data_IF_813470362837
#
_entry.id   IF_813470362837
#
_cell.length_a   1.000
_cell.length_b   1.000
_cell.length_c   1.000
_cell.angle_alpha   90.00
_cell.angle_beta   90.00
_cell.angle_gamma   90.00
#
_symmetry.space_group_name_H-M   'P 1'
#
loop_
_entity.id
_entity.type
_entity.pdbx_description
1 polymer ?
#
# COMPACT_ATOMS: atom_id res chain seq x y z
N UNK A 1 12.07 13.08 -27.58
CA UNK A 1 11.23 11.35 -27.37
C UNK A 1 11.41 11.11 -26.09
N UNK A 2 11.37 11.26 -24.63
CA UNK A 2 11.57 10.57 -23.57
C UNK A 2 10.79 9.09 -23.88
N UNK A 3 12.16 8.24 -23.73
CA UNK A 3 11.05 6.77 -23.67
C UNK A 3 10.24 6.48 -22.97
N UNK A 4 9.42 5.68 -23.08
CA UNK A 4 8.31 5.07 -22.21
C UNK A 4 8.99 4.55 -21.48
N UNK A 5 9.22 4.59 -20.47
CA UNK A 5 9.98 3.54 -19.22
C UNK A 5 9.10 3.11 -18.61
N UNK A 6 8.97 1.76 -18.36
CA UNK A 6 8.23 1.47 -17.89
C UNK A 6 8.45 1.07 -15.96
N UNK A 7 7.54 1.65 -15.22
CA UNK A 7 8.06 2.00 -14.01
C UNK A 7 7.74 0.78 -13.10
N UNK A 8 7.79 0.48 -11.93
CA UNK A 8 7.41 -0.75 -10.89
C UNK A 8 7.26 -0.03 -9.80
N UNK A 9 6.32 -0.22 -9.13
CA UNK A 9 5.30 0.36 -8.00
C UNK A 9 5.91 -0.71 -6.47
N UNK A 10 5.66 -0.70 -5.64
CA UNK A 10 5.57 -1.55 -4.77
C UNK A 10 4.56 -0.66 -3.89
N UNK A 11 3.28 -1.43 -3.70
CA UNK A 11 2.33 -0.80 -2.31
C UNK A 11 2.56 -1.83 -1.04
N UNK A 12 3.57 -1.54 0.16
CA UNK A 12 3.31 -1.53 1.42
C UNK A 12 1.87 -1.81 1.96
N UNK A 13 1.35 -2.20 2.42
CA UNK A 13 0.07 -2.55 2.97
C UNK A 13 0.30 -2.92 4.16
N UNK A 14 -0.05 -2.53 5.28
CA UNK A 14 -0.58 -2.45 6.75
C UNK A 14 -2.38 -2.38 7.19
N UNK A 15 -2.87 -3.51 7.36
CA UNK A 15 -4.44 -3.52 7.88
C UNK A 15 -4.71 -3.68 9.25
N UNK A 16 -5.30 -3.01 10.28
CA UNK A 16 -6.04 -3.25 11.38
C UNK A 16 -7.14 -2.99 11.71
N UNK A 17 -7.43 -3.49 12.60
CA UNK A 17 -9.40 -3.42 12.64
C UNK A 17 -9.47 -4.34 13.96
N UNK A 18 -11.01 -4.28 14.34
CA UNK A 18 -11.91 -4.76 15.08
C UNK A 18 -12.16 -6.74 15.42
N UNK A 19 -11.39 -7.60 15.57
CA UNK A 19 -11.81 -8.66 15.02
C UNK A 19 -10.66 -9.79 14.76
N UNK A 20 -10.84 -10.66 14.39
CA UNK A 20 -10.01 -11.67 13.52
C UNK A 20 -9.54 -11.21 12.61
N UNK A 21 -8.31 -11.17 12.85
CA UNK A 21 -6.84 -10.92 12.03
C UNK A 21 -7.25 -11.83 10.73
N UNK A 22 -7.51 -12.80 10.64
CA UNK A 22 -7.20 -13.35 8.87
C UNK A 22 -8.62 -13.02 8.35
N UNK A 23 -9.90 -12.81 9.08
CA UNK A 23 -10.96 -12.56 8.51
C UNK A 23 -10.77 -11.22 7.94
N UNK A 24 -10.43 -9.89 8.44
CA UNK A 24 -10.13 -8.79 8.04
C UNK A 24 -9.10 -8.79 6.63
N UNK A 25 -8.38 -9.75 7.18
CA UNK A 25 -7.31 -9.96 6.00
C UNK A 25 -7.88 -10.85 4.53
N UNK A 26 -8.90 -11.51 4.72
CA UNK A 26 -9.49 -12.22 3.90
C UNK A 26 -9.95 -11.35 3.28
N UNK A 27 -11.05 -10.47 3.98
CA UNK A 27 -11.97 -9.36 3.00
C UNK A 27 -11.29 -8.46 2.74
N UNK A 28 -10.02 -7.69 2.72
CA UNK A 28 -8.96 -6.82 2.47
C UNK A 28 -8.51 -7.37 1.13
N UNK A 29 -8.01 -8.22 1.00
CA UNK A 29 -7.98 -9.25 -0.06
C UNK A 29 -8.78 -8.94 -1.12
N UNK A 30 -9.77 -9.35 -1.00
CA UNK A 30 -11.23 -8.85 -2.21
C UNK A 30 -10.86 -8.03 -2.97
N UNK A 31 -11.28 -6.88 -1.87
CA UNK A 31 -10.92 -5.28 -2.11
C UNK A 31 -9.70 -5.12 -3.30
N UNK A 32 -8.68 -5.69 -2.62
CA UNK A 32 -7.48 -5.41 -3.50
C UNK A 32 -7.70 -6.24 -5.35
N UNK A 33 -8.17 -7.35 -5.13
CA UNK A 33 -8.55 -8.13 -6.42
C UNK A 33 -9.40 -7.19 -7.19
N UNK A 34 -10.37 -6.56 -6.79
CA UNK A 34 -11.73 -5.48 -7.51
C UNK A 34 -10.92 -4.40 -8.01
N UNK A 35 -9.84 -3.79 -7.13
CA UNK A 35 -9.40 -2.73 -7.37
C UNK A 35 -8.08 -2.59 -8.25
N UNK A 36 -7.77 -3.57 -8.27
CA UNK A 36 -6.27 -3.47 -9.15
C UNK A 36 -6.45 -5.13 -10.60
N UNK A 37 -7.38 -4.54 -11.78
CA UNK A 37 -7.15 -5.57 -12.59
C UNK A 37 -6.00 -6.27 -13.04
N UNK A 38 -5.89 -7.65 -13.21
CA UNK A 38 -4.21 -7.78 -13.38
C UNK A 38 -3.39 -8.63 -12.16
N UNK A 39 -4.03 -8.31 -11.19
CA UNK A 39 -4.00 -9.02 -9.60
C UNK A 39 -4.32 -10.40 -9.86
N UNK A 40 -3.43 -11.51 -11.25
CA UNK A 40 -3.84 -12.48 -11.39
C UNK A 40 -3.61 -13.46 -10.06
N UNK A 41 -3.63 -14.01 -9.03
CA UNK A 41 -3.03 -15.05 -7.69
C UNK A 41 -2.12 -14.70 -7.21
N UNK A 42 -1.53 -13.23 -6.84
CA UNK A 42 -0.55 -13.18 -6.38
C UNK A 42 -0.82 -12.98 -5.07
N UNK A 43 -0.21 -13.74 -3.98
CA UNK A 43 -0.42 -13.95 -2.91
C UNK A 43 -0.24 -12.63 -2.45
N UNK A 44 -1.98 -12.36 -1.54
CA UNK A 44 -2.06 -11.01 -1.32
C UNK A 44 -1.16 -11.48 -0.27
N UNK A 45 -0.24 -11.79 0.74
CA UNK A 45 0.55 -11.38 2.02
C UNK A 45 0.01 -9.88 2.30
N UNK A 46 -1.01 -9.97 3.13
CA UNK A 46 -0.95 -8.79 3.70
C UNK A 46 0.65 -8.06 4.48
N UNK A 47 1.02 -7.43 4.03
CA UNK A 47 2.56 -6.89 3.46
C UNK A 47 2.80 -6.59 2.55
N UNK A 48 2.59 -6.35 1.27
CA UNK A 48 3.08 -5.60 0.20
C UNK A 48 3.18 -6.98 -1.26
N UNK A 49 2.12 -5.54 -1.82
CA UNK A 49 1.95 -5.52 -3.25
C UNK A 49 2.76 -4.98 -4.19
N UNK A 50 2.86 -5.82 -5.40
CA UNK A 50 3.91 -5.46 -6.59
C UNK A 50 2.95 -5.03 -7.76
N UNK A 51 2.98 -3.64 -8.40
CA UNK A 51 2.64 -3.55 -9.67
C UNK A 51 3.76 -3.29 -10.66
N UNK A 52 3.92 -3.84 -11.67
CA UNK A 52 4.66 -3.28 -12.53
C UNK A 52 4.12 -3.24 -14.18
N UNK A 53 5.17 -2.59 -15.08
CA UNK A 53 4.32 -2.22 -16.15
C UNK A 53 3.87 -0.55 -16.42
N UNK A 54 4.05 -0.35 -15.56
CA UNK A 54 2.92 0.50 -14.92
C UNK A 54 3.82 1.86 -16.03
N UNK A 55 3.09 2.24 -16.85
CA UNK A 55 3.25 3.49 -18.15
C UNK A 55 3.37 5.09 -17.54
N UNK A 56 3.18 4.74 -16.19
CA UNK A 56 3.29 6.46 -15.37
C UNK A 56 3.32 5.94 -13.67
N UNK A 57 3.80 6.62 -13.20
CA UNK A 57 3.82 6.98 -11.67
C UNK A 57 2.26 6.50 -11.40
N UNK A 58 1.62 7.66 -11.83
CA UNK A 58 0.12 8.40 -11.27
C UNK A 58 -0.59 7.27 -11.36
N UNK A 59 -0.75 6.30 -11.78
CA UNK A 59 -2.03 5.26 -11.63
C UNK A 59 -1.02 4.42 -10.51
N UNK A 60 -0.15 4.01 -10.06
CA UNK A 60 0.09 3.30 -8.59
C UNK A 60 -0.53 4.66 -7.74
N UNK A 61 -0.59 5.58 -7.72
CA UNK A 61 -1.37 6.31 -6.61
C UNK A 61 -2.62 6.78 -6.66
N UNK A 62 -3.43 6.05 -8.08
CA UNK A 62 -4.45 6.07 -8.36
C UNK A 62 -5.24 5.01 -7.61
N UNK A 63 -4.51 3.96 -7.60
CA UNK A 63 -4.58 2.16 -6.68
C UNK A 63 -4.13 2.89 -5.30
N UNK A 64 -3.39 3.27 -4.88
CA UNK A 64 -2.93 3.16 -3.27
C UNK A 64 -4.40 4.19 -2.66
N UNK A 65 -4.75 5.26 -3.72
CA UNK A 65 -6.11 6.14 -3.60
C UNK A 65 -7.36 5.49 -3.33
N UNK A 66 -7.56 3.92 -4.62
CA UNK A 66 -8.97 3.52 -4.49
C UNK A 66 -8.86 2.63 -3.18
N UNK A 67 -7.78 1.84 -2.79
CA UNK A 67 -7.17 0.76 -2.10
C UNK A 67 -7.62 1.89 -0.65
N UNK A 68 -7.28 2.56 -0.27
CA UNK A 68 -7.40 3.37 1.04
C UNK A 68 -9.11 3.83 1.05
N UNK A 69 -10.11 4.60 -0.11
CA UNK A 69 -11.20 4.71 0.11
C UNK A 69 -12.27 3.26 0.16
N UNK A 70 -11.80 2.45 -0.01
CA UNK A 70 -12.24 1.22 0.03
C UNK A 70 -11.91 0.24 1.83
N UNK A 71 -10.72 0.60 1.76
CA UNK A 71 -10.52 -0.05 3.38
C UNK A 71 -11.54 0.85 4.89
N UNK A 72 -12.53 1.33 4.36
CA UNK A 72 -13.46 1.87 5.20
C UNK A 72 -14.44 1.10 6.32
N UNK A 73 -15.32 0.56 6.96
CA UNK A 73 -16.25 0.02 7.49
C UNK A 73 -16.48 -1.47 6.03
N UNK A 74 -15.79 -1.95 6.98
CA UNK A 74 -16.36 -3.46 5.96
C UNK A 74 -17.24 -4.66 6.83
N UNK A 75 -17.94 -4.81 5.84
CA UNK A 75 -19.00 -6.15 6.48
C UNK A 75 -17.72 -7.52 6.82
N UNK A 76 -17.36 -7.97 7.75
CA UNK A 76 -16.62 -9.16 7.47
C UNK A 76 -17.31 -10.03 8.60
N UNK A 77 -18.20 -11.56 7.98
CA UNK A 77 -18.63 -12.72 8.45
C UNK A 77 -19.93 -11.81 9.07
N UNK A 78 -20.12 -11.26 8.07
CA UNK A 78 -21.60 -10.60 8.50
C UNK A 78 -22.05 -9.87 9.60
N UNK A 79 -20.98 -8.86 10.10
CA UNK A 79 -20.79 -7.87 11.08
C UNK A 79 -19.90 -6.75 10.48
N UNK A 80 -20.42 -5.17 10.22
CA UNK A 80 -19.54 -4.13 10.60
C UNK A 80 -18.93 -4.08 11.07
N UNK A 81 -17.33 -3.71 10.99
CA UNK A 81 -16.32 -4.11 11.15
C UNK A 81 -15.79 -2.41 10.97
N UNK A 82 -14.91 -1.95 11.82
CA UNK A 82 -14.06 -0.64 11.97
C UNK A 82 -12.52 -1.37 11.15
N UNK A 83 -11.87 -0.75 10.13
CA UNK A 83 -11.03 -1.46 9.38
C UNK A 83 -10.19 -0.21 9.18
N UNK A 84 -8.43 -0.40 9.32
CA UNK A 84 -7.91 1.09 8.99
C UNK A 84 -6.88 0.08 8.17
N UNK A 85 -6.46 1.03 7.29
CA UNK A 85 -5.36 0.48 6.26
C UNK A 85 -4.04 2.27 5.89
N UNK A 86 -2.86 1.61 6.49
CA UNK A 86 -2.00 2.34 6.06
C UNK A 86 -1.43 2.13 5.16
N UNK A 87 -0.79 2.91 3.57
CA UNK A 87 -0.33 2.02 2.26
C UNK A 87 0.74 3.00 2.36
N UNK A 88 1.70 2.70 2.10
CA UNK A 88 2.79 3.22 1.66
C UNK A 88 3.45 2.80 0.14
N UNK A 89 3.64 3.95 -0.53
CA UNK A 89 4.21 3.92 -2.21
C UNK A 89 5.27 4.08 -2.24
N UNK A 90 5.57 3.06 -3.33
CA UNK A 90 7.20 3.30 -3.77
C UNK A 90 7.40 3.37 -5.52
N UNK A 91 7.56 3.84 -6.12
CA UNK A 91 7.96 3.64 -7.83
C UNK A 91 8.96 4.30 -7.88
N UNK A 92 9.62 3.27 -8.94
CA UNK A 92 10.83 3.71 -9.90
C UNK A 92 10.87 3.15 -11.24
N UNK A 93 11.54 3.68 -12.32
CA UNK A 93 11.82 2.79 -13.59
C UNK A 93 13.26 1.83 -13.26
N UNK A 94 14.09 2.09 -12.04
CA UNK A 94 15.92 1.84 -12.08
C UNK A 94 15.45 0.80 -10.70
N UNK A 95 15.23 0.89 -10.01
CA UNK A 95 15.23 0.51 -8.40
C UNK A 95 15.03 -1.16 -8.74
N UNK A 96 16.00 -1.65 -7.87
CA UNK A 96 15.42 -3.29 -7.83
C UNK A 96 13.79 -3.09 -6.93
N UNK A 97 13.51 -4.75 -6.88
CA UNK A 97 12.60 -4.33 -5.99
C UNK A 97 12.87 -4.29 -4.33
N UNK A 98 13.82 -5.23 -3.87
CA UNK A 98 13.68 -5.17 -2.21
C UNK A 98 14.14 -3.73 -1.85
N UNK A 99 14.21 -2.58 -2.66
CA UNK A 99 15.01 -1.30 -2.63
C UNK A 99 13.45 -0.44 -2.85
N UNK A 100 12.72 -0.95 -3.48
CA UNK A 100 11.28 -0.41 -3.67
C UNK A 100 10.54 -0.75 -2.16
N UNK A 101 10.60 -2.02 -1.35
CA UNK A 101 9.66 -2.37 -0.70
C UNK A 101 10.12 -1.98 0.50
N UNK A 102 11.17 -1.51 0.92
CA UNK A 102 12.30 -0.66 1.48
C UNK A 102 11.78 0.44 1.69
N UNK A 103 11.68 1.56 0.63
CA UNK A 103 11.02 2.89 0.49
C UNK A 103 9.24 2.78 0.68
N UNK A 104 8.74 1.28 0.13
CA UNK A 104 7.38 1.50 0.89
C UNK A 104 6.73 1.54 1.74
N UNK A 105 7.69 0.32 2.39
CA UNK A 105 7.13 0.58 4.25
C UNK A 105 7.92 1.57 4.86
N UNK A 106 8.77 2.57 4.57
CA UNK A 106 9.01 3.37 5.16
C UNK A 106 7.52 4.60 5.13
N UNK A 107 7.09 4.99 3.63
CA UNK A 107 6.04 5.44 3.02
C UNK A 107 4.94 4.91 4.17
N UNK A 108 5.13 3.75 4.22
CA UNK A 108 3.65 3.01 4.98
C UNK A 108 3.45 3.73 6.54
N UNK A 109 5.21 3.42 7.24
CA UNK A 109 5.12 4.25 8.46
C UNK A 109 4.90 5.43 8.75
N UNK A 110 4.92 6.43 7.55
CA UNK A 110 4.82 7.38 7.76
C UNK A 110 3.48 8.16 7.56
N UNK A 111 2.53 7.11 6.46
CA UNK A 111 1.24 7.40 6.37
C UNK A 111 0.50 7.16 8.37
N UNK A 112 1.00 5.65 8.54
CA UNK A 112 0.45 5.41 9.84
C UNK A 112 0.24 6.58 11.07
N UNK A 113 1.68 7.24 10.89
CA UNK A 113 1.69 8.63 11.78
C UNK A 113 0.87 9.70 11.48
N UNK A 114 0.51 10.11 10.61
CA UNK A 114 -0.21 11.45 10.17
C UNK A 114 -1.89 10.93 10.49
N UNK A 115 -1.87 9.75 10.51
CA UNK A 115 -3.89 9.45 10.61
C UNK A 115 -4.27 8.23 11.72
N UNK A 116 -4.69 8.66 12.24
CA UNK A 116 -5.84 7.35 13.23
C UNK A 116 -6.76 6.61 12.57
N UNK A 117 -7.02 7.03 10.67
CA UNK A 117 -7.42 6.20 9.83
C UNK A 117 -6.99 5.92 8.83
N UNK A 118 -7.80 5.25 7.95
CA UNK A 118 -7.44 4.64 6.43
C UNK A 118 -6.38 5.62 5.82
N UNK A 119 -4.79 5.67 5.68
CA UNK A 119 -4.37 6.74 4.90
C UNK A 119 -3.55 6.12 3.59
N UNK A 120 -2.79 7.20 3.21
CA UNK A 120 -1.67 6.60 1.80
C UNK A 120 -0.56 7.68 1.82
N UNK A 121 0.72 7.18 2.07
CA UNK A 121 2.36 8.18 1.72
C UNK A 121 3.03 7.79 0.59
N UNK A 122 3.35 8.40 -0.05
CA UNK A 122 4.12 8.37 -1.61
C UNK A 122 5.66 8.27 -0.77
N UNK A 123 6.72 7.34 -0.54
CA UNK A 123 8.01 7.52 -0.54
C UNK A 123 8.71 8.96 -0.87
N UNK A 124 9.21 9.61 -0.33
CA UNK A 124 10.09 10.65 -0.26
C UNK A 124 11.48 10.63 0.06
N UNK A 125 12.47 11.06 -0.62
CA UNK A 125 13.96 11.51 0.04
C UNK A 125 13.80 11.90 1.40
N UNK A 126 13.12 12.49 1.81
CA UNK A 126 12.59 13.36 3.28
C UNK A 126 12.30 12.44 4.26
N UNK A 127 11.75 11.13 3.63
CA UNK A 127 10.89 10.38 4.87
C UNK A 127 12.44 9.83 6.25
N UNK A 128 13.46 9.28 4.98
CA UNK A 128 14.89 9.12 5.51
C UNK A 128 15.73 9.70 6.58
N UNK A 129 15.09 10.74 6.89
CA UNK A 129 15.71 11.62 8.26
C UNK A 129 14.61 11.15 9.45
N UNK A 130 13.79 11.07 9.21
CA UNK A 130 12.67 10.56 10.62
C UNK A 130 12.79 9.62 10.84
N UNK A 131 13.78 7.79 10.46
CA UNK A 131 13.83 7.77 11.44
C UNK A 131 15.09 7.08 11.95
N UNK A 132 16.04 8.17 11.93
CA UNK A 132 17.11 8.43 13.01
C UNK A 132 16.91 9.40 14.07
N UNK A 133 15.67 10.15 14.39
CA UNK A 133 15.25 10.79 15.08
C UNK A 133 14.82 10.17 16.46
N UNK A 134 14.33 8.93 16.25
CA UNK A 134 13.23 8.44 17.21
C UNK A 134 14.18 7.12 17.85
N UNK A 135 15.18 7.09 17.99
CA UNK A 135 16.53 6.37 18.11
C UNK A 135 17.85 6.91 18.94
N UNK A 136 17.31 8.23 19.16
CA UNK A 136 18.46 8.93 20.41
C UNK A 136 17.42 9.17 21.96
#
# INVERSE_FOLDING_TARGET
MRGIGTFTAVLVIEVTGDGDEDLLRAAFAEVLRTRVPGLGNLPVHLGSLTVSGLLSPSVAYDVAGAVAAEAGPMVVAGRLTGMTASIGVAVSSSLPRPELERRATVAMHEAKRYAPQTSWAIWRESFDHHELAGAA
#
